data_IF_896971762247
#
_entry.id   IF_896971762247
#
_cell.length_a   1.000
_cell.length_b   1.000
_cell.length_c   1.000
_cell.angle_alpha   90.00
_cell.angle_beta   90.00
_cell.angle_gamma   90.00
#
_symmetry.space_group_name_H-M   'P 1'
#
loop_
_entity.id
_entity.type
_entity.pdbx_description
1 polymer ?
#
# COMPACT_ATOMS: atom_id res chain seq x y z
N UNK A 1 31.99 -5.46 5.15
CA UNK A 1 30.84 -6.69 5.11
C UNK A 1 29.88 -5.84 4.46
N UNK A 2 29.12 -5.53 3.46
CA UNK A 2 28.56 -4.80 2.66
C UNK A 2 27.08 -6.31 2.44
N UNK A 3 26.58 -6.27 3.25
CA UNK A 3 25.38 -7.53 3.05
C UNK A 3 24.84 -6.46 1.66
N UNK A 4 24.57 -7.27 0.38
CA UNK A 4 24.09 -6.78 -0.54
C UNK A 4 23.17 -6.90 -0.90
N UNK A 5 22.02 -5.66 -0.88
CA UNK A 5 21.17 -5.70 -1.28
C UNK A 5 21.32 -5.79 -3.05
N UNK A 6 20.28 -7.13 -2.93
CA UNK A 6 20.36 -6.84 -4.69
C UNK A 6 20.30 -6.43 -5.56
N UNK A 7 20.68 -5.95 -6.78
CA UNK A 7 20.12 -5.38 -7.95
C UNK A 7 18.89 -4.83 -8.16
N UNK A 8 17.71 -5.53 -7.35
CA UNK A 8 16.40 -5.57 -7.91
C UNK A 8 15.55 -4.40 -6.83
N UNK A 9 16.46 -4.06 -5.90
CA UNK A 9 15.49 -3.07 -4.59
C UNK A 9 16.50 -1.65 -4.98
N UNK A 10 15.55 -0.84 -5.09
CA UNK A 10 16.20 0.41 -5.05
C UNK A 10 15.09 1.22 -3.85
N UNK A 11 15.97 2.22 -3.39
CA UNK A 11 15.37 2.69 -2.44
C UNK A 11 15.48 4.44 -2.76
N UNK A 12 14.42 4.93 -3.25
CA UNK A 12 14.47 6.27 -3.83
C UNK A 12 13.44 7.54 -2.73
N UNK A 13 14.19 8.42 -2.08
CA UNK A 13 14.11 9.29 -1.29
C UNK A 13 12.51 10.16 -1.89
N UNK A 14 11.21 9.59 -1.78
CA UNK A 14 10.21 10.74 -2.62
C UNK A 14 9.37 11.36 -1.74
N UNK A 15 8.59 12.13 -2.35
CA UNK A 15 6.90 12.46 -1.82
C UNK A 15 5.64 11.43 -1.69
N UNK A 16 5.09 10.81 -1.26
CA UNK A 16 5.12 9.68 -1.41
C UNK A 16 3.63 10.28 -2.05
N UNK A 17 3.03 10.99 -1.64
CA UNK A 17 2.03 12.15 -2.13
C UNK A 17 1.70 12.60 -3.32
N UNK A 18 3.23 12.51 -4.04
CA UNK A 18 3.14 12.72 -5.51
C UNK A 18 3.64 11.39 -6.41
N UNK A 19 4.57 10.88 -5.85
CA UNK A 19 5.14 9.35 -6.35
C UNK A 19 3.83 8.71 -7.33
N UNK A 20 4.51 8.49 -8.32
CA UNK A 20 3.35 7.91 -9.82
C UNK A 20 3.65 6.80 -9.36
N UNK A 21 2.09 5.54 -9.15
CA UNK A 21 2.10 3.98 -9.55
C UNK A 21 1.90 3.90 -10.58
N UNK A 22 1.94 4.28 -11.52
CA UNK A 22 1.30 3.00 -12.96
C UNK A 22 2.67 2.14 -12.93
N UNK A 23 3.78 2.47 -12.71
CA UNK A 23 4.76 1.29 -12.78
C UNK A 23 4.77 -0.17 -11.68
N UNK A 24 4.50 0.19 -10.49
CA UNK A 24 4.29 -0.89 -9.79
C UNK A 24 2.48 -1.67 -9.72
N UNK A 25 2.80 -3.21 -9.38
CA UNK A 25 1.24 -4.08 -9.55
C UNK A 25 1.06 -4.15 -7.52
N UNK A 26 2.02 -3.58 -6.76
CA UNK A 26 1.62 -3.47 -5.22
C UNK A 26 2.21 -2.44 -4.76
N UNK A 27 1.18 -1.45 -3.69
CA UNK A 27 1.79 -0.96 -2.51
C UNK A 27 1.26 -1.54 -1.27
N UNK A 28 2.33 -1.30 -0.59
CA UNK A 28 2.51 -1.77 0.66
C UNK A 28 2.30 -0.68 1.97
N UNK A 29 1.54 -0.26 2.77
CA UNK A 29 1.71 0.97 3.25
C UNK A 29 1.46 0.77 5.38
N UNK A 30 2.49 1.32 5.92
CA UNK A 30 2.24 1.35 7.09
C UNK A 30 2.63 2.79 7.16
N UNK A 31 0.90 3.14 7.25
CA UNK A 31 0.97 4.82 7.55
C UNK A 31 -0.39 5.25 8.75
N UNK A 32 -0.39 6.18 9.17
CA UNK A 32 -1.51 6.61 9.83
C UNK A 32 -2.91 6.97 8.95
N UNK A 33 -3.77 7.02 9.85
CA UNK A 33 -5.13 7.37 9.39
C UNK A 33 -5.32 8.40 8.17
N UNK A 34 -4.57 9.87 9.11
CA UNK A 34 -4.62 10.77 8.28
C UNK A 34 -3.87 10.93 6.75
N UNK A 35 -2.89 10.07 6.83
CA UNK A 35 -1.75 9.96 5.81
C UNK A 35 -2.84 8.62 4.60
N UNK A 36 -3.16 7.99 5.40
CA UNK A 36 -4.36 6.97 4.14
C UNK A 36 -5.32 7.68 3.94
N UNK A 37 -6.04 8.22 4.11
CA UNK A 37 -7.05 9.32 4.14
C UNK A 37 -6.61 10.52 2.79
N UNK A 38 -5.46 11.18 2.88
CA UNK A 38 -5.22 12.01 2.12
C UNK A 38 -4.74 11.27 0.87
N UNK A 39 -4.18 9.80 0.84
CA UNK A 39 -3.71 8.80 -0.35
C UNK A 39 -4.65 7.87 -0.49
N UNK A 40 -6.03 8.22 0.24
CA UNK A 40 -6.82 7.18 -0.48
C UNK A 40 -7.75 7.71 -2.29
N UNK A 41 -7.86 8.53 -2.61
CA UNK A 41 -8.06 8.59 -3.82
C UNK A 41 -6.99 8.18 -5.21
N UNK A 42 -6.08 8.26 -4.57
CA UNK A 42 -4.80 7.70 -5.28
C UNK A 42 -4.56 5.90 -5.32
N UNK A 43 -5.01 5.91 -3.82
CA UNK A 43 -4.82 4.28 -3.82
C UNK A 43 -5.88 3.06 -4.40
N UNK A 44 -7.14 4.03 -4.39
CA UNK A 44 -8.42 3.81 -4.68
C UNK A 44 -8.25 3.50 -6.37
N UNK A 45 -8.09 4.59 -6.92
CA UNK A 45 -7.70 4.65 -8.46
C UNK A 45 -6.38 3.30 -9.09
N UNK A 46 -5.44 3.02 -8.24
CA UNK A 46 -4.93 2.56 -8.11
C UNK A 46 -5.14 1.04 -8.23
N UNK A 47 -6.18 0.48 -7.10
CA UNK A 47 -6.78 -0.77 -6.79
C UNK A 47 -7.78 -0.76 -8.08
N UNK A 48 -8.63 0.04 -8.70
CA UNK A 48 -9.52 0.03 -9.49
C UNK A 48 -8.93 -0.23 -11.38
N UNK A 49 -7.56 0.00 -11.34
CA UNK A 49 -6.70 0.12 -12.51
C UNK A 49 -5.61 -1.42 -11.93
N UNK A 50 -6.20 -2.42 -11.42
CA UNK A 50 -5.44 -3.59 -11.64
C UNK A 50 -4.38 -3.95 -10.23
N UNK A 51 -4.10 -2.95 -9.75
CA UNK A 51 -3.53 -3.26 -8.86
C UNK A 51 -3.46 -3.66 -7.40
N UNK A 52 -2.94 -3.96 -6.32
CA UNK A 52 -2.89 -4.14 -5.36
C UNK A 52 -2.31 -3.39 -3.80
N UNK A 53 -3.52 -3.10 -2.67
CA UNK A 53 -2.81 -2.34 -1.45
C UNK A 53 -2.86 -3.33 -0.30
N UNK A 54 -2.18 -3.36 0.24
CA UNK A 54 -1.65 -3.92 1.46
C UNK A 54 -1.45 -2.83 2.58
N UNK A 55 -2.75 -2.48 3.43
CA UNK A 55 -2.32 -1.51 4.71
C UNK A 55 -2.67 -2.05 5.74
N UNK A 56 -1.44 -1.83 6.36
CA UNK A 56 -1.23 -2.32 8.12
C UNK A 56 -2.02 -1.51 9.09
N UNK A 57 -2.54 -2.32 9.96
CA UNK A 57 -3.10 -2.01 10.98
C UNK A 57 -4.50 -0.65 10.82
N UNK A 58 -4.54 -0.20 9.82
CA UNK A 58 -5.38 0.77 9.24
C UNK A 58 -5.95 0.84 8.15
N UNK A 59 -7.44 0.75 7.81
CA UNK A 59 -8.31 0.62 6.86
C UNK A 59 -8.14 1.89 5.53
N UNK A 60 -8.32 1.57 4.48
CA UNK A 60 -8.34 2.81 3.74
C UNK A 60 -10.10 3.41 3.44
N UNK A 61 -10.05 3.96 4.29
CA UNK A 61 -12.04 4.06 4.14
C UNK A 61 -12.93 4.50 3.06
N UNK A 62 -13.72 3.91 2.13
CA UNK A 62 -14.42 3.68 1.24
C UNK A 62 -13.61 3.34 -0.38
N UNK A 63 -12.52 2.41 -0.09
CA UNK A 63 -11.58 1.99 -0.85
C UNK A 63 -13.40 0.36 -0.86
N UNK A 64 -13.56 -0.16 -1.78
CA UNK A 64 -14.63 -1.20 -1.68
C UNK A 64 -13.17 -2.51 -1.99
N UNK A 65 -14.43 -3.71 -2.27
CA UNK A 65 -13.76 -5.37 -2.25
C UNK A 65 -12.28 -5.03 -0.82
N UNK A 66 -12.74 -4.96 0.09
CA UNK A 66 -11.72 -4.97 1.25
C UNK A 66 -11.91 -6.43 1.54
N UNK A 67 -10.39 -7.13 2.15
CA UNK A 67 -10.21 -8.36 2.73
C UNK A 67 -9.61 -7.97 3.71
N UNK A 68 -9.94 -8.42 4.93
CA UNK A 68 -9.37 -8.37 6.51
C UNK A 68 -8.27 -9.47 6.84
N UNK A 69 -7.57 -9.51 7.36
CA UNK A 69 -6.80 -10.49 7.58
C UNK A 69 -6.37 -10.05 9.22
N UNK A 70 -6.64 -11.42 10.20
CA UNK A 70 -6.10 -10.60 11.86
C UNK A 70 -4.43 -11.63 11.46
N UNK A 71 -3.51 -10.74 12.05
CA UNK A 71 -2.19 -11.85 11.62
C UNK A 71 -1.71 -12.01 13.48
N UNK A 72 -0.48 -12.97 13.46
CA UNK A 72 -0.48 -13.55 15.05
C UNK A 72 -0.41 -12.58 16.09
N UNK A 73 -0.03 -11.01 15.62
CA UNK A 73 0.45 -10.05 16.40
C UNK A 73 -1.07 -9.57 17.05
N UNK A 74 -1.99 -10.00 16.48
CA UNK A 74 -3.42 -9.49 16.66
C UNK A 74 -3.61 -8.05 15.94
N UNK A 75 -2.74 -8.07 15.32
CA UNK A 75 -3.21 -6.21 14.64
C UNK A 75 -3.82 -6.94 13.10
N UNK A 76 -4.64 -5.83 12.49
CA UNK A 76 -5.46 -6.20 10.98
C UNK A 76 -4.72 -5.74 10.20
N UNK A 77 -4.47 -6.68 8.79
CA UNK A 77 -3.94 -6.94 7.58
C UNK A 77 -5.29 -6.28 6.70
N UNK A 78 -5.05 -4.97 5.96
CA UNK A 78 -6.35 -5.12 4.77
C UNK A 78 -5.91 -4.92 3.64
N UNK A 79 -6.71 -5.95 2.60
CA UNK A 79 -6.36 -5.92 1.41
C UNK A 79 -7.24 -5.56 0.67
N UNK A 80 -7.05 -4.80 -0.49
CA UNK A 80 -7.46 -4.55 -1.53
C UNK A 80 -7.05 -4.51 -2.73
N UNK A 81 -7.67 -5.50 -3.41
CA UNK A 81 -7.10 -6.05 -4.85
C UNK A 81 -8.03 -5.45 -6.35
N UNK A 82 -7.52 -4.97 -7.46
CA UNK A 82 -8.88 -4.95 -8.65
C UNK A 82 -8.73 -6.24 -8.91
N UNK A 83 -10.08 -6.05 -9.53
CA UNK A 83 -10.60 -7.61 -10.63
C UNK A 83 -9.75 -7.60 -11.44
#
# INVERSE_FOLDING_TARGET
MDAGLSKDFFFEPEDIFKVNLEKFTKVYCYLDEKSLEILKPKLEEFVKSGGGVYSYEHKVKGVEKEKKILLRNNKPLYIYKGK
#
